data_IF_041041027290
#
_entry.id   IF_041041027290
#
_cell.length_a   1.000
_cell.length_b   1.000
_cell.length_c   1.000
_cell.angle_alpha   90.00
_cell.angle_beta   90.00
_cell.angle_gamma   90.00
#
_symmetry.space_group_name_H-M   'P 1'
#
loop_
_entity.id
_entity.type
_entity.pdbx_description
1 polymer ?
#
# COMPACT_ATOMS: atom_id res chain seq x y z
N UNK A 1 -21.40 17.53 6.26
CA UNK A 1 -20.40 16.52 5.47
C UNK A 1 -18.97 16.24 6.05
N UNK A 2 -19.37 15.84 7.10
CA UNK A 2 -18.33 15.70 8.63
C UNK A 2 -16.87 14.94 7.81
N UNK A 3 -15.68 15.72 7.70
CA UNK A 3 -14.51 15.78 7.77
C UNK A 3 -13.89 14.48 8.69
N UNK A 4 -13.70 13.22 8.33
CA UNK A 4 -12.91 12.20 9.05
C UNK A 4 -11.53 12.71 9.46
N UNK A 5 -11.31 13.44 10.27
CA UNK A 5 -9.70 12.92 10.52
C UNK A 5 -9.27 11.71 11.65
N UNK A 6 -8.47 11.57 10.93
CA UNK A 6 -7.80 10.37 11.63
C UNK A 6 -6.90 10.89 12.58
N UNK A 7 -6.24 10.25 13.72
CA UNK A 7 -5.65 10.86 14.77
C UNK A 7 -4.84 11.60 14.53
N UNK A 8 -3.58 11.20 13.75
CA UNK A 8 -2.55 12.29 13.69
C UNK A 8 -2.84 12.80 11.78
N UNK A 9 -2.91 13.85 12.04
CA UNK A 9 -3.81 14.61 10.71
C UNK A 9 -2.29 15.02 9.84
N UNK A 10 -2.13 14.35 9.20
CA UNK A 10 -1.59 14.81 8.01
C UNK A 10 -2.57 14.48 6.45
N UNK A 11 -2.89 15.14 6.61
CA UNK A 11 -4.46 15.49 5.37
C UNK A 11 -3.47 14.93 3.79
N UNK A 12 -3.74 13.46 3.45
CA UNK A 12 -3.45 12.97 2.14
C UNK A 12 -3.23 14.57 0.83
N UNK A 13 -3.85 15.45 0.92
CA UNK A 13 -3.72 16.98 -0.10
C UNK A 13 -2.39 17.32 0.47
N UNK A 14 -1.99 17.53 1.38
CA UNK A 14 -0.89 18.03 2.24
C UNK A 14 0.28 17.31 2.31
N UNK A 15 0.12 16.29 2.48
CA UNK A 15 1.57 15.13 2.03
C UNK A 15 1.64 14.85 0.51
N UNK A 16 0.44 15.19 -0.27
CA UNK A 16 1.18 15.09 -1.80
C UNK A 16 1.65 16.58 -2.12
N UNK A 17 1.21 17.71 -1.75
CA UNK A 17 1.66 18.98 -2.28
C UNK A 17 3.23 19.42 -1.46
N UNK A 18 3.84 18.41 -0.06
CA UNK A 18 4.66 18.95 0.23
C UNK A 18 5.79 17.46 -0.46
N UNK A 19 5.36 16.77 -1.13
CA UNK A 19 5.95 15.66 -1.84
C UNK A 19 6.83 14.62 -0.59
N UNK A 20 6.11 14.69 0.28
CA UNK A 20 6.45 13.90 1.67
C UNK A 20 6.43 12.25 0.92
N UNK A 21 7.57 11.21 0.94
CA UNK A 21 7.78 10.26 0.36
C UNK A 21 6.31 9.21 0.97
N UNK A 22 6.07 8.47 0.77
CA UNK A 22 5.04 7.23 1.26
C UNK A 22 5.74 5.94 0.88
N UNK A 23 5.30 4.77 1.88
CA UNK A 23 6.23 3.88 0.87
C UNK A 23 5.09 2.75 0.44
N UNK A 24 5.66 2.71 -1.02
CA UNK A 24 4.71 1.79 -1.82
C UNK A 24 5.01 0.39 -1.46
N UNK A 25 4.32 -0.68 -0.92
CA UNK A 25 4.42 -2.48 -0.40
C UNK A 25 3.70 -2.81 -1.71
N UNK A 26 4.06 -3.52 -2.67
CA UNK A 26 3.67 -4.91 -3.30
C UNK A 26 3.61 -6.04 -2.92
N UNK A 27 2.37 -6.61 -2.24
CA UNK A 27 2.41 -8.02 -1.41
C UNK A 27 2.10 -8.89 -2.26
N UNK A 28 2.72 -9.59 -2.93
CA UNK A 28 2.42 -11.16 -3.55
C UNK A 28 2.06 -12.48 -3.26
N UNK A 29 1.94 -13.32 -3.38
CA UNK A 29 2.14 -14.91 -2.81
C UNK A 29 3.29 -15.30 -2.72
N UNK A 30 4.44 -14.98 -3.37
CA UNK A 30 5.08 -15.38 -3.20
C UNK A 30 6.86 -14.52 -3.01
N UNK A 31 6.45 -13.18 -3.04
CA UNK A 31 7.57 -12.07 -3.10
C UNK A 31 6.81 -10.72 -2.37
N UNK A 32 7.37 -10.07 -1.67
CA UNK A 32 6.69 -8.37 -0.99
C UNK A 32 7.83 -7.67 -1.42
N UNK A 33 7.69 -6.64 -2.44
CA UNK A 33 8.41 -5.82 -3.08
C UNK A 33 8.42 -4.23 -2.53
N UNK A 34 8.91 -3.23 -1.88
CA UNK A 34 8.68 -1.98 -1.22
C UNK A 34 9.84 -0.89 -1.84
N UNK A 35 9.54 0.12 -1.75
CA UNK A 35 10.34 1.64 -2.08
C UNK A 35 9.62 2.85 -1.51
N UNK A 36 10.31 3.90 -0.98
CA UNK A 36 9.47 5.08 -0.66
C UNK A 36 9.09 5.86 -2.03
N UNK A 37 7.98 6.34 -2.50
CA UNK A 37 7.89 7.05 -3.72
C UNK A 37 7.55 8.39 -3.14
N UNK A 38 7.35 9.31 -4.21
CA UNK A 38 6.93 10.71 -3.64
C UNK A 38 6.94 11.35 -5.40
N UNK A 39 5.93 12.06 -5.55
CA UNK A 39 5.19 12.57 -6.87
C UNK A 39 5.38 11.55 -7.87
N UNK A 40 4.88 10.11 -7.33
CA UNK A 40 4.62 9.13 -8.78
C UNK A 40 5.72 9.33 -8.71
N UNK A 41 7.11 8.93 -8.44
CA UNK A 41 8.53 8.60 -8.72
C UNK A 41 8.68 7.58 -7.46
N UNK A 42 9.42 6.43 -7.85
CA UNK A 42 10.05 5.64 -6.89
C UNK A 42 11.47 6.25 -6.79
N UNK A 43 11.94 6.05 -5.40
CA UNK A 43 13.19 6.72 -4.90
C UNK A 43 14.73 6.38 -4.54
N UNK A 44 14.35 5.04 -4.56
CA UNK A 44 15.62 4.15 -4.83
C UNK A 44 14.90 2.82 -5.33
N UNK A 45 15.85 2.16 -5.85
CA UNK A 45 16.05 0.53 -5.96
C UNK A 45 15.18 -0.26 -5.16
N UNK A 46 13.66 -0.75 -5.37
CA UNK A 46 13.25 -1.58 -4.99
C UNK A 46 13.31 -2.56 -4.22
N UNK A 47 13.19 -2.70 -3.04
CA UNK A 47 13.98 -3.76 -2.05
C UNK A 47 12.82 -5.13 -2.50
N UNK A 48 12.69 -6.00 -2.06
CA UNK A 48 12.57 -7.10 -2.68
C UNK A 48 12.77 -8.58 -1.52
N UNK A 49 11.73 -8.85 -0.90
CA UNK A 49 11.76 -9.85 0.30
C UNK A 49 11.11 -11.59 -0.43
N UNK A 50 11.32 -12.42 -0.14
CA UNK A 50 9.84 -13.24 -0.12
C UNK A 50 9.11 -13.59 1.01
N UNK A 51 7.86 -13.55 0.54
CA UNK A 51 6.18 -13.45 1.19
C UNK A 51 6.41 -14.69 2.18
N UNK A 52 6.63 -14.35 3.49
CA UNK A 52 6.37 -15.59 4.92
C UNK A 52 5.18 -15.91 4.47
N UNK A 53 4.71 -17.31 5.16
CA UNK A 53 3.88 -17.86 5.51
C UNK A 53 3.16 -18.04 6.40
N UNK A 54 1.35 -17.60 6.39
CA UNK A 54 0.79 -17.14 7.58
C UNK A 54 0.38 -15.90 7.74
N UNK A 55 -0.40 -15.07 8.24
CA UNK A 55 -1.01 -13.97 8.54
C UNK A 55 -0.30 -13.00 9.15
N UNK A 56 0.05 -13.49 10.32
CA UNK A 56 1.22 -12.95 11.80
C UNK A 56 2.38 -12.82 10.76
N UNK A 57 3.32 -13.57 10.24
CA UNK A 57 3.93 -13.66 9.79
C UNK A 57 5.04 -12.43 8.59
N UNK A 58 3.54 -12.75 7.37
CA UNK A 58 3.18 -11.14 6.46
C UNK A 58 3.08 -10.03 7.59
N UNK A 59 2.21 -10.24 8.26
CA UNK A 59 2.21 -8.23 9.09
C UNK A 59 3.61 -8.04 9.78
N UNK A 60 4.18 -9.22 10.45
CA UNK A 60 5.49 -8.71 10.92
C UNK A 60 6.34 -8.37 10.45
N UNK A 61 6.74 -8.71 8.79
CA UNK A 61 7.58 -8.70 8.03
C UNK A 61 7.29 -7.35 7.12
N UNK A 62 5.59 -7.12 6.86
CA UNK A 62 5.60 -5.67 6.36
C UNK A 62 5.73 -4.19 7.35
N UNK A 63 5.78 -4.88 8.88
CA UNK A 63 6.28 -3.75 9.74
C UNK A 63 7.61 -3.75 9.61
N UNK A 64 8.42 -4.53 9.56
CA UNK A 64 10.08 -4.53 9.69
C UNK A 64 10.54 -3.82 8.05
N UNK A 65 9.31 -3.80 7.23
CA UNK A 65 9.69 -3.27 5.88
C UNK A 65 9.54 -1.62 6.00
N UNK A 66 8.64 -1.31 6.95
CA UNK A 66 8.04 0.03 7.31
C UNK A 66 8.99 0.53 8.56
N UNK A 67 9.63 -0.28 8.87
CA UNK A 67 10.61 0.80 10.22
C UNK A 67 11.86 0.70 9.78
N UNK A 68 12.37 0.05 8.12
CA UNK A 68 13.38 -0.42 7.93
C UNK A 68 13.38 1.05 6.76
N UNK A 69 12.34 1.23 6.17
CA UNK A 69 12.03 2.52 5.33
C UNK A 69 12.31 3.88 6.06
N UNK A 70 11.29 4.25 7.48
CA UNK A 70 12.01 4.54 8.27
C UNK A 70 12.99 5.22 8.52
N UNK A 71 14.18 4.45 8.53
CA UNK A 71 15.49 5.12 9.54
C UNK A 71 15.93 5.71 8.04
N UNK A 72 15.83 6.14 6.98
CA UNK A 72 16.61 6.72 5.81
C UNK A 72 15.14 8.06 5.53
N UNK A 73 14.02 7.80 5.87
CA UNK A 73 12.77 8.80 5.41
C UNK A 73 12.24 9.14 6.56
N UNK A 74 11.54 9.84 6.29
CA UNK A 74 10.37 10.62 6.90
C UNK A 74 8.88 10.39 5.86
N UNK A 75 8.33 9.25 6.08
CA UNK A 75 7.47 8.89 5.83
C UNK A 75 6.20 9.29 6.13
N UNK A 76 5.27 9.48 5.08
CA UNK A 76 3.91 10.57 5.46
C UNK A 76 2.91 9.46 5.28
N UNK A 77 2.85 8.21 4.92
CA UNK A 77 1.87 6.85 4.77
C UNK A 77 2.06 6.08 4.22
N UNK A 78 1.56 4.88 4.49
CA UNK A 78 2.09 3.44 3.71
C UNK A 78 0.86 3.44 2.61
N UNK A 79 1.10 2.72 1.28
CA UNK A 79 0.34 2.58 0.21
C UNK A 79 0.69 0.83 -0.02
N UNK A 80 -0.42 0.02 0.28
CA UNK A 80 -0.06 -1.59 -0.19
C UNK A 80 -1.46 -2.43 -0.83
N UNK A 81 -0.46 -2.43 -2.46
CA UNK A 81 -1.39 -3.19 -3.42
C UNK A 81 -1.15 -4.54 -2.59
N UNK A 82 -2.26 -5.60 -2.93
CA UNK A 82 -2.27 -6.90 -2.26
C UNK A 82 -3.10 -7.68 -2.65
N UNK A 83 -2.76 -8.92 -3.16
CA UNK A 83 -3.57 -10.12 -3.53
C UNK A 83 -5.22 -10.25 -2.85
N UNK A 84 -6.22 -10.36 -3.29
CA UNK A 84 -7.17 -10.72 -2.57
C UNK A 84 -8.22 -9.79 -3.10
N UNK A 85 -9.56 -9.25 -2.52
CA UNK A 85 -10.60 -8.55 -2.61
C UNK A 85 -10.46 -7.60 -1.15
N UNK A 86 -10.63 -6.65 -1.29
CA UNK A 86 -10.08 -5.56 -0.41
C UNK A 86 -11.59 -4.72 -0.29
N UNK A 87 -11.70 -4.35 0.88
CA UNK A 87 -12.79 -3.21 1.45
C UNK A 87 -11.61 -2.25 1.07
N UNK A 88 -11.85 -1.52 0.27
CA UNK A 88 -11.07 0.07 0.70
C UNK A 88 -11.42 0.88 1.50
N UNK A 89 -12.71 0.96 1.85
CA UNK A 89 -13.50 1.91 2.99
C UNK A 89 -12.37 1.66 4.05
N UNK A 90 -12.76 -0.11 4.52
CA UNK A 90 -11.92 -0.27 5.82
C UNK A 90 -10.25 -0.71 5.83
N UNK A 91 -10.32 -1.03 4.59
CA UNK A 91 -8.94 -1.42 4.70
C UNK A 91 -8.48 -2.90 4.90
N UNK A 92 -9.67 -3.56 4.54
CA UNK A 92 -9.80 -4.90 5.49
C UNK A 92 -9.44 -5.72 3.87
N UNK A 93 -8.69 -6.91 4.06
CA UNK A 93 -8.72 -7.87 3.00
C UNK A 93 -9.70 -8.85 3.18
N UNK A 94 -11.24 -9.08 2.78
CA UNK A 94 -12.31 -9.45 2.71
C UNK A 94 -12.91 -10.83 1.75
N UNK A 95 -11.65 -11.26 0.90
CA UNK A 95 -11.67 -12.14 0.30
C UNK A 95 -10.17 -12.82 0.17
N UNK A 96 -9.74 -13.94 -0.62
CA UNK A 96 -8.39 -14.72 -0.99
C UNK A 96 -8.87 -15.32 -2.34
N UNK A 97 -7.53 -15.36 -2.97
CA UNK A 97 -7.39 -15.82 -4.53
C UNK A 97 -6.77 -16.84 -3.92
N UNK A 98 -6.51 -17.82 -2.93
CA UNK A 98 -5.53 -18.87 -2.54
C UNK A 98 -4.07 -18.78 -2.53
N UNK A 99 -3.14 -17.72 -3.21
CA UNK A 99 -2.45 -17.30 -3.08
C UNK A 99 -1.50 -16.80 -1.63
N UNK A 100 -2.32 -16.20 -0.57
CA UNK A 100 -1.85 -15.62 0.56
C UNK A 100 -2.75 -16.43 1.43
N UNK A 101 -3.03 -17.79 1.82
CA UNK A 101 -3.75 -18.63 2.57
C UNK A 101 -3.35 -17.98 4.33
N UNK A 102 -4.43 -18.06 5.18
CA UNK A 102 -5.07 -16.81 6.07
C UNK A 102 -5.26 -15.63 5.71
N UNK A 103 -4.97 -14.87 4.33
CA UNK A 103 -5.23 -13.51 4.44
C UNK A 103 -7.01 -12.95 4.29
N UNK A 104 -7.68 -13.77 4.18
CA UNK A 104 -9.35 -13.18 3.97
C UNK A 104 -9.04 -12.77 5.44
N UNK A 105 -9.93 -12.04 6.02
CA UNK A 105 -10.21 -11.30 7.40
C UNK A 105 -9.29 -10.96 8.00
N UNK A 106 -7.98 -10.04 7.40
CA UNK A 106 -7.20 -9.67 8.20
C UNK A 106 -7.62 -7.74 7.61
N UNK A 107 -7.44 -7.32 8.76
CA UNK A 107 -7.85 -5.74 8.91
C UNK A 107 -6.43 -5.20 9.51
N UNK A 108 -5.64 -5.11 7.79
CA UNK A 108 -4.43 -4.81 7.75
C UNK A 108 -4.18 -3.62 7.98
N UNK A 109 -4.75 -2.71 7.74
CA UNK A 109 -4.69 -1.53 7.41
C UNK A 109 -4.76 -1.02 9.01
N UNK A 110 -6.17 -1.02 9.96
CA UNK A 110 -5.78 -1.49 11.04
C UNK A 110 -4.84 -1.89 12.08
N UNK A 111 -3.90 -2.74 11.67
CA UNK A 111 -3.11 -3.35 12.71
C UNK A 111 -1.85 -2.50 12.06
N UNK A 112 -1.40 -2.17 10.68
CA UNK A 112 -0.60 -1.13 10.66
C UNK A 112 -0.76 0.11 10.86
N UNK A 113 -1.06 0.90 11.17
CA UNK A 113 -1.78 2.48 11.33
C UNK A 113 -1.74 1.96 13.23
N UNK A 114 -1.99 1.29 13.55
CA UNK A 114 -1.92 1.15 15.39
C UNK A 114 -0.57 1.07 15.53
N UNK A 115 0.33 0.13 15.14
CA UNK A 115 1.82 -0.12 15.27
C UNK A 115 2.66 0.63 14.92
N UNK A 116 2.60 1.45 13.99
CA UNK A 116 3.67 2.21 13.14
C UNK A 116 2.93 4.04 13.79
N UNK A 117 1.72 4.58 13.77
CA UNK A 117 1.35 5.71 13.81
C UNK A 117 1.09 6.76 12.30
N UNK A 118 1.03 5.75 11.38
CA UNK A 118 1.03 6.21 9.53
C UNK A 118 -0.33 5.70 9.37
N UNK A 119 -0.39 6.84 8.53
CA UNK A 119 -1.78 6.82 7.33
C UNK A 119 -1.51 5.23 6.72
N UNK A 120 -2.36 4.65 6.80
CA UNK A 120 -2.12 3.32 5.95
C UNK A 120 -3.21 3.35 4.49
N UNK A 121 -3.00 2.83 3.42
CA UNK A 121 -4.01 3.08 2.38
C UNK A 121 -3.73 1.17 1.88
N UNK A 122 -5.08 0.46 1.53
CA UNK A 122 -4.88 -0.66 0.82
C UNK A 122 -5.81 -1.14 -0.29
N UNK A 123 -5.16 -1.36 -1.61
CA UNK A 123 -5.82 -1.65 -2.47
C UNK A 123 -5.65 -3.10 -2.99
N UNK A 124 -6.46 -3.66 -3.98
CA UNK A 124 -6.07 -4.78 -4.59
C UNK A 124 -5.01 -5.00 -5.92
N UNK A 125 -4.15 -5.65 -5.92
CA UNK A 125 -2.70 -5.51 -6.90
C UNK A 125 -3.15 -5.27 -8.40
N UNK A 126 -4.88 -5.34 -8.94
CA UNK A 126 -4.74 -4.88 -10.16
C UNK A 126 -4.89 -3.52 -10.42
N UNK A 127 -6.22 -3.08 -9.10
CA UNK A 127 -6.06 -1.74 -8.94
C UNK A 127 -5.27 -0.89 -8.56
N UNK A 128 -4.17 -0.83 -8.12
CA UNK A 128 -2.95 -0.26 -7.51
C UNK A 128 -2.02 0.05 -8.81
N UNK A 129 -2.07 -1.48 -9.48
CA UNK A 129 -1.64 -1.29 -10.97
C UNK A 129 -1.68 -0.21 -11.49
N UNK A 130 -2.78 -0.21 -12.35
CA UNK A 130 -4.31 0.23 -12.63
C UNK A 130 -3.93 1.70 -12.65
N UNK A 131 -3.99 2.44 -11.09
CA UNK A 131 -3.59 3.51 -10.44
C UNK A 131 -2.31 4.59 -10.85
N UNK A 132 -1.08 3.13 -10.73
CA UNK A 132 0.22 3.71 -11.04
C UNK A 132 0.78 4.20 -12.02
N UNK A 133 -0.09 2.98 -13.27
CA UNK A 133 0.20 3.25 -15.26
C UNK A 133 -0.43 4.71 -15.16
N UNK A 134 -1.72 5.12 -14.38
CA UNK A 134 -2.37 6.14 -15.05
C UNK A 134 -1.80 7.18 -14.22
N UNK A 135 -0.95 7.40 -13.01
CA UNK A 135 -0.40 8.56 -12.61
C UNK A 135 1.72 8.66 -13.15
N UNK A 136 1.92 7.19 -13.21
CA UNK A 136 3.54 7.48 -14.05
C UNK A 136 3.46 7.45 -15.52
N UNK A 137 2.36 7.77 -16.55
CA UNK A 137 2.17 8.15 -17.47
C UNK A 137 1.21 8.94 -17.90
N UNK A 138 0.96 9.77 -16.76
CA UNK A 138 -0.08 11.41 -16.64
C UNK A 138 -1.11 11.60 -17.35
N UNK A 139 -1.76 10.14 -17.11
CA UNK A 139 -3.15 9.98 -18.47
C UNK A 139 -4.42 10.28 -17.42
N UNK A 140 -4.55 11.18 -16.48
CA UNK A 140 -5.00 11.86 -15.98
C UNK A 140 -6.07 12.95 -16.70
N UNK A 141 -5.21 13.40 -17.51
CA UNK A 141 -6.58 13.82 -18.95
C UNK A 141 -7.38 13.01 -19.69
N UNK A 142 -7.53 11.54 -19.57
CA UNK A 142 -8.35 10.51 -20.28
C UNK A 142 -9.43 10.13 -18.86
N UNK A 143 -10.73 10.50 -19.65
CA UNK A 143 -11.97 9.80 -18.58
C UNK A 143 -11.89 8.30 -18.61
N UNK A 144 -11.54 7.35 -19.13
CA UNK A 144 -11.62 6.13 -19.04
C UNK A 144 -9.93 5.66 -19.29
N UNK A 145 -9.80 4.71 -18.43
CA UNK A 145 -7.91 3.93 -18.95
C UNK A 145 -8.45 2.34 -18.14
N UNK A 146 -8.64 1.47 -19.09
CA UNK A 146 -8.83 -0.05 -18.59
C UNK A 146 -7.63 -0.91 -18.38
N UNK A 147 -6.87 -1.23 -17.54
CA UNK A 147 -6.21 -2.27 -17.33
C UNK A 147 -6.24 -3.58 -17.53
N UNK A 148 -5.81 -4.35 -18.15
CA UNK A 148 -5.84 -6.34 -18.21
C UNK A 148 -4.70 -6.61 -17.70
N UNK A 149 -5.15 -7.06 -16.50
CA UNK A 149 -3.95 -8.48 -16.10
C UNK A 149 -3.56 -9.90 -16.13
N UNK A 150 -3.33 -9.96 -17.28
CA UNK A 150 -2.67 -11.52 -17.51
C UNK A 150 -1.47 -12.18 -16.59
N UNK A 151 -1.78 -13.38 -16.04
CA UNK A 151 -1.01 -13.83 -15.36
C UNK A 151 -1.80 -15.38 -14.79
#
# INVERSE_FOLDING_TARGET
MTSAKSADGHNLDQILKDKMPALGIDLGGTKIGCAPVSDFKVLSEPKKVPTPKGRDNIVECLLELIEEARKDNILSGVGIATAGIVDTDTGEVIGSTGNLPGWAGTPIKNILETKTGLPVHVDNDANAAAYGEVRALRLDHKKCVVAVTLG
#
